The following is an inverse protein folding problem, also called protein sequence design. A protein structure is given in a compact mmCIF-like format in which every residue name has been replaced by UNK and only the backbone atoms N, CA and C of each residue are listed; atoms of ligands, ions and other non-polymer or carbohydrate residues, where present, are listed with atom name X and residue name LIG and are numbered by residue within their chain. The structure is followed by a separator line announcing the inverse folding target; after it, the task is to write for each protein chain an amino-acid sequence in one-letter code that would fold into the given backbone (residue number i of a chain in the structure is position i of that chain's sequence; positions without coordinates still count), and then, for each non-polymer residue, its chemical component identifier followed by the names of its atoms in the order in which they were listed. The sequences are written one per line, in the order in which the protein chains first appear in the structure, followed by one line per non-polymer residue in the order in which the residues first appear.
data_IF_079702043405
#
_entry.id   IF_079702043405
#
_cell.length_a   1.000
_cell.length_b   1.000
_cell.length_c   1.000
_cell.angle_alpha   90.00
_cell.angle_beta   90.00
_cell.angle_gamma   90.00
#
_symmetry.space_group_name_H-M   'P 1'
#
loop_
_entity.id
_entity.type
_entity.pdbx_description
1 polymer ?
#
# COMPACT_ATOMS: atom_id res chain seq x y z
N UNK A 1 -19.18 -11.45 -36.70
CA UNK A 1 -18.71 -12.78 -35.36
C UNK A 1 -18.45 -11.46 -34.62
N UNK A 2 -19.20 -11.82 -33.49
CA UNK A 2 -18.29 -10.92 -32.10
C UNK A 2 -17.13 -11.38 -31.25
N UNK A 3 -16.01 -11.16 -31.44
CA UNK A 3 -14.97 -11.92 -30.45
C UNK A 3 -15.34 -11.78 -29.05
N UNK A 4 -16.49 -12.41 -28.47
CA UNK A 4 -16.01 -12.90 -27.02
C UNK A 4 -14.55 -12.80 -26.74
N UNK A 5 -13.99 -11.71 -26.15
CA UNK A 5 -12.88 -11.24 -25.57
C UNK A 5 -13.16 -11.93 -24.23
N UNK A 6 -12.41 -12.61 -23.57
CA UNK A 6 -12.17 -13.02 -21.87
C UNK A 6 -11.16 -12.18 -21.62
N UNK A 7 -11.36 -11.09 -20.26
CA UNK A 7 -9.92 -10.82 -19.46
C UNK A 7 -10.34 -11.27 -18.50
N UNK A 8 -8.71 -11.76 -18.45
CA UNK A 8 -8.30 -13.10 -17.40
C UNK A 8 -7.21 -12.01 -16.89
N UNK A 9 -7.35 -10.97 -15.66
CA UNK A 9 -6.41 -10.24 -14.79
C UNK A 9 -5.48 -11.50 -13.85
N UNK A 10 -4.08 -11.42 -13.73
CA UNK A 10 -3.72 -12.08 -13.29
C UNK A 10 -2.73 -11.16 -11.91
N UNK A 11 -3.00 -11.68 -10.58
CA UNK A 11 -2.32 -11.20 -9.94
C UNK A 11 -1.14 -12.20 -9.41
N UNK A 12 -0.70 -11.10 -8.82
CA UNK A 12 0.85 -11.93 -8.78
C UNK A 12 0.76 -12.40 -7.13
N UNK A 13 2.30 -13.13 -6.89
CA UNK A 13 2.29 -14.30 -5.35
C UNK A 13 2.80 -12.84 -4.53
N UNK A 14 1.78 -12.46 -3.42
CA UNK A 14 2.97 -11.64 -2.40
C UNK A 14 3.44 -12.08 -0.80
N UNK A 15 4.44 -12.13 -0.72
CA UNK A 15 5.18 -12.39 0.87
C UNK A 15 5.22 -11.04 1.95
N UNK A 16 4.42 -11.47 2.99
CA UNK A 16 4.72 -10.40 4.11
C UNK A 16 6.53 -9.43 3.85
N UNK A 17 5.77 -8.26 4.35
CA UNK A 17 7.36 -7.49 3.90
C UNK A 17 7.39 -6.83 2.98
N UNK A 18 6.60 -7.05 1.32
CA UNK A 18 6.84 -7.21 -0.06
C UNK A 18 6.82 -5.57 0.19
N UNK A 19 6.72 -4.55 -0.66
CA UNK A 19 6.46 -3.59 -1.05
C UNK A 19 5.26 -3.48 -1.66
N UNK A 20 4.75 -2.18 -1.04
CA UNK A 20 3.07 -1.71 -1.59
C UNK A 20 2.97 -1.77 -3.12
N UNK A 21 2.26 -2.26 -3.92
CA UNK A 21 1.80 -2.72 -5.48
C UNK A 21 0.72 -1.04 -5.54
N UNK A 22 1.17 -0.49 -6.68
CA UNK A 22 0.14 0.67 -7.43
C UNK A 22 -1.27 0.49 -7.46
N UNK A 23 -1.82 -0.85 -7.91
CA UNK A 23 -3.25 -1.39 -8.39
C UNK A 23 -4.00 -1.73 -7.17
N UNK A 24 -5.08 -1.50 -7.47
CA UNK A 24 -6.36 -1.93 -6.65
C UNK A 24 -6.19 -3.25 -6.43
N UNK A 25 -6.67 -4.37 -6.81
CA UNK A 25 -6.98 -5.46 -6.95
C UNK A 25 -5.31 -5.85 -6.01
N UNK A 26 -4.10 -5.69 -6.69
CA UNK A 26 -3.21 -5.88 -6.24
C UNK A 26 -3.02 -5.72 -4.49
N UNK A 27 -3.13 -4.38 -4.41
CA UNK A 27 -3.03 -3.92 -2.75
C UNK A 27 -4.45 -4.30 -2.55
N UNK A 28 -5.30 -5.17 -2.27
CA UNK A 28 -6.29 -5.97 -1.73
C UNK A 28 -5.53 -7.22 -1.38
N UNK A 29 -4.78 -7.97 -2.17
CA UNK A 29 -4.49 -9.15 -1.81
C UNK A 29 -2.94 -9.05 -0.90
N UNK A 30 -2.30 -8.15 -1.49
CA UNK A 30 -1.11 -7.67 -0.93
C UNK A 30 -1.03 -7.35 0.41
N UNK A 31 -2.63 -6.68 0.56
CA UNK A 31 -3.10 -6.40 2.49
C UNK A 31 -2.90 -7.45 2.92
N UNK A 32 -3.99 -8.23 2.39
CA UNK A 32 -4.09 -9.46 3.38
C UNK A 32 -2.81 -10.42 3.67
N UNK A 33 -2.18 -10.15 2.74
CA UNK A 33 -0.35 -11.11 2.89
C UNK A 33 -0.09 -10.37 4.12
N UNK A 34 -0.07 -8.99 3.94
CA UNK A 34 0.59 -8.16 5.25
C UNK A 34 0.28 -8.60 6.33
N UNK A 35 -1.36 -8.37 6.71
CA UNK A 35 -1.88 -9.04 7.92
C UNK A 35 -1.76 -10.47 8.46
N UNK A 36 -1.69 -11.25 7.58
CA UNK A 36 -1.34 -12.63 7.78
C UNK A 36 0.07 -12.98 8.11
N UNK A 37 0.96 -11.96 7.57
CA UNK A 37 2.25 -11.89 7.99
C UNK A 37 2.68 -10.89 9.59
N UNK A 38 1.50 -10.41 9.90
CA UNK A 38 1.66 -10.03 11.46
C UNK A 38 1.68 -8.27 11.69
N UNK A 39 1.75 -8.01 10.43
CA UNK A 39 1.72 -6.28 10.33
C UNK A 39 0.54 -6.11 10.37
N UNK A 40 0.81 -4.61 10.56
CA UNK A 40 -0.48 -3.72 11.23
C UNK A 40 -0.13 -2.14 10.65
N UNK A 41 -1.47 -1.79 10.06
CA UNK A 41 -1.58 -0.31 9.99
C UNK A 41 -1.64 0.55 10.33
N UNK A 42 -0.66 1.71 10.53
CA UNK A 42 -0.87 2.67 11.71
C UNK A 42 -0.90 3.88 10.43
N UNK A 43 -1.78 5.04 11.69
CA UNK A 43 -2.19 6.13 10.86
C UNK A 43 -1.28 7.27 10.26
N UNK A 44 -1.23 7.84 9.40
CA UNK A 44 -0.39 8.60 9.05
C UNK A 44 -0.44 10.09 9.52
N UNK A 45 0.53 10.85 10.00
CA UNK A 45 0.24 11.85 10.80
C UNK A 45 0.05 13.36 9.94
N UNK A 46 0.10 13.18 8.70
CA UNK A 46 -0.10 14.14 7.79
C UNK A 46 -1.85 14.29 7.00
N UNK A 47 -2.08 13.20 6.44
CA UNK A 47 -2.61 12.76 5.52
C UNK A 47 -3.93 12.05 6.68
N UNK A 48 -3.97 11.58 7.91
CA UNK A 48 -4.64 10.76 8.49
C UNK A 48 -5.02 9.47 7.76
N UNK A 49 -4.67 9.17 7.11
CA UNK A 49 -5.05 7.59 5.81
C UNK A 49 -4.21 6.52 6.84
N UNK A 50 -4.87 5.25 7.26
CA UNK A 50 -3.98 4.49 7.25
C UNK A 50 -3.22 3.45 6.37
N UNK A 51 -2.37 3.13 6.85
CA UNK A 51 -1.00 2.95 5.87
C UNK A 51 -0.03 1.50 6.43
N UNK A 52 0.44 0.91 5.50
CA UNK A 52 1.40 -0.43 6.31
C UNK A 52 2.70 0.12 6.51
N UNK A 53 3.46 -0.08 7.42
CA UNK A 53 4.82 -0.08 7.46
C UNK A 53 5.31 0.38 6.71
N UNK A 54 5.51 -0.33 5.19
CA UNK A 54 5.91 -0.23 4.06
C UNK A 54 5.58 1.02 3.32
N UNK A 55 4.72 1.22 3.45
CA UNK A 55 4.40 2.55 2.89
C UNK A 55 4.76 3.96 3.64
N UNK A 56 5.18 3.95 5.47
CA UNK A 56 5.67 5.17 5.75
C UNK A 56 7.10 5.45 6.01
N UNK A 57 7.22 5.82 6.25
CA UNK A 57 9.33 6.60 6.05
C UNK A 57 9.41 6.58 7.44
N UNK A 58 10.63 6.90 7.80
CA UNK A 58 10.93 6.85 8.97
C UNK A 58 10.66 8.60 9.61
N UNK A 59 10.44 9.84 8.70
CA UNK A 59 10.14 11.12 9.27
C UNK A 59 8.98 10.83 10.11
N UNK A 60 8.95 12.20 10.67
CA UNK A 60 7.62 11.99 11.23
C UNK A 60 6.52 13.45 11.52
N UNK A 61 5.70 13.53 11.79
CA UNK A 61 4.66 15.11 11.73
C UNK A 61 3.68 14.70 13.30
N UNK A 62 3.97 15.57 14.25
CA UNK A 62 3.47 15.82 15.06
C UNK A 62 3.52 14.77 16.26
N UNK A 63 4.83 14.19 15.94
CA UNK A 63 5.35 12.68 16.42
C UNK A 63 4.91 11.58 16.24
N UNK A 64 4.00 11.57 14.72
CA UNK A 64 3.20 10.20 13.83
C UNK A 64 4.39 10.28 12.88
N UNK A 65 4.62 8.95 12.39
CA UNK A 65 5.10 8.73 10.88
C UNK A 65 4.45 8.88 9.97
N UNK A 66 4.98 9.55 9.18
CA UNK A 66 3.84 10.13 7.66
C UNK A 66 4.72 9.23 6.67
N UNK A 67 3.63 9.25 5.87
CA UNK A 67 3.52 8.27 4.12
C UNK A 67 4.53 8.59 3.13
N UNK A 68 4.77 7.79 2.46
CA UNK A 68 5.99 8.09 1.51
C UNK A 68 4.90 9.35 0.65
N UNK A 69 3.84 9.24 0.38
CA UNK A 69 3.24 10.03 -0.33
C UNK A 69 2.80 11.45 0.13
N UNK A 70 3.14 11.76 1.34
CA UNK A 70 2.92 12.81 2.34
C UNK A 70 4.62 13.66 2.23
N UNK A 71 5.31 12.80 2.27
CA UNK A 71 6.88 12.81 2.55
C UNK A 71 7.50 13.46 0.82
N UNK A 72 6.97 13.16 -0.29
CA UNK A 72 7.60 13.29 -1.40
C UNK A 72 6.41 14.94 -1.97
N UNK A 73 5.07 14.52 -1.12
CA UNK A 73 4.72 16.17 -1.56
C UNK A 73 4.66 17.08 -0.76
N UNK A 74 5.90 17.15 0.14
CA UNK A 74 6.79 18.17 0.64
C UNK A 74 7.61 19.01 0.46
N UNK A 75 7.89 18.77 -1.06
CA UNK A 75 9.23 19.02 -1.72
C UNK A 75 8.72 20.28 -2.94
N UNK A 76 7.70 20.94 -2.49
CA UNK A 76 7.32 22.02 -3.70
C UNK A 76 7.56 23.38 -2.52
#
# INVERSE_FOLDING_TARGET
MIRELAHIHSIPTYRGGDPAPTGYLEWHEWARVQLRAGLRQQRCGKCSLYKFPQELTSETFNRKLICTDCFMSGAQ
#
